data_IF_686623507842
#
_entry.id   IF_686623507842
#
_cell.length_a   1.000
_cell.length_b   1.000
_cell.length_c   1.000
_cell.angle_alpha   90.00
_cell.angle_beta   90.00
_cell.angle_gamma   90.00
#
_symmetry.space_group_name_H-M   'P 1'
#
loop_
_entity.id
_entity.type
_entity.pdbx_description
1 polymer ?
#
# COMPACT_ATOMS: atom_id res chain seq x y z
N UNK A 1 -13.07 34.65 46.95
CA UNK A 1 -12.64 33.55 45.44
C UNK A 1 -13.71 33.58 44.17
N UNK A 2 -14.81 34.64 43.99
CA UNK A 2 -15.81 34.79 42.86
C UNK A 2 -15.44 35.83 41.85
N UNK A 3 -14.34 36.70 42.04
CA UNK A 3 -14.41 37.85 41.23
C UNK A 3 -13.19 37.11 40.36
N UNK A 4 -12.39 35.71 40.46
CA UNK A 4 -11.36 35.09 39.74
C UNK A 4 -11.88 34.38 38.85
N UNK A 5 -13.24 34.10 39.20
CA UNK A 5 -13.84 32.85 38.16
C UNK A 5 -14.65 34.23 37.48
N UNK A 6 -15.15 35.12 38.20
CA UNK A 6 -16.17 36.11 36.71
C UNK A 6 -15.35 36.55 35.95
N UNK A 7 -14.08 36.91 36.35
CA UNK A 7 -12.85 36.91 35.01
C UNK A 7 -12.22 36.32 33.83
N UNK A 8 -12.49 35.11 34.64
CA UNK A 8 -12.42 33.68 33.43
C UNK A 8 -13.55 33.73 32.38
N UNK A 9 -14.74 33.58 33.05
CA UNK A 9 -16.08 33.62 32.83
C UNK A 9 -16.53 34.25 31.28
N UNK A 10 -16.32 35.71 31.35
CA UNK A 10 -15.69 37.03 30.51
C UNK A 10 -15.19 36.83 29.39
N UNK A 11 -13.43 36.59 30.16
CA UNK A 11 -12.71 36.26 28.95
C UNK A 11 -12.86 35.29 27.97
N UNK A 12 -13.50 33.84 28.51
CA UNK A 12 -14.26 32.66 27.93
C UNK A 12 -15.21 32.91 26.33
N UNK A 13 -15.83 33.61 27.23
CA UNK A 13 -16.81 34.36 25.87
C UNK A 13 -16.58 35.37 25.01
N UNK A 14 -15.31 36.14 25.18
CA UNK A 14 -14.87 36.85 24.67
C UNK A 14 -14.18 36.57 23.26
N UNK A 15 -13.14 35.44 23.80
CA UNK A 15 -12.31 34.34 22.60
C UNK A 15 -13.67 33.88 22.25
N UNK A 16 -14.77 33.23 22.49
CA UNK A 16 -15.53 32.32 21.83
C UNK A 16 -15.86 33.20 20.74
N UNK A 17 -17.12 34.93 21.45
CA UNK A 17 -17.57 35.73 20.00
C UNK A 17 -16.00 36.11 19.33
N UNK A 18 -14.92 36.19 20.03
CA UNK A 18 -13.54 36.10 18.53
C UNK A 18 -13.40 34.92 17.64
N UNK A 19 -13.61 33.69 18.17
CA UNK A 19 -13.71 32.86 17.01
C UNK A 19 -14.65 32.34 15.89
N UNK A 20 -16.06 32.79 16.25
CA UNK A 20 -17.19 32.67 16.17
C UNK A 20 -17.23 34.27 14.54
N UNK A 21 -16.88 35.20 15.36
CA UNK A 21 -16.41 35.95 14.53
C UNK A 21 -15.47 35.85 13.21
N UNK A 22 -14.46 35.70 13.37
CA UNK A 22 -13.66 35.10 12.74
C UNK A 22 -13.84 34.09 12.08
N UNK A 23 -14.24 33.07 12.09
CA UNK A 23 -15.04 32.26 11.38
C UNK A 23 -16.08 32.60 10.55
N UNK A 24 -17.66 33.34 11.07
CA UNK A 24 -18.72 34.09 10.43
C UNK A 24 -17.81 34.88 9.57
N UNK A 25 -16.73 35.34 8.91
CA UNK A 25 -16.73 35.88 8.07
C UNK A 25 -16.56 37.53 8.42
N UNK A 26 -16.16 38.10 9.22
CA UNK A 26 -15.74 39.29 10.01
C UNK A 26 -14.39 39.28 10.07
N UNK A 27 -13.70 38.35 9.76
CA UNK A 27 -12.26 39.22 8.43
C UNK A 27 -12.51 39.09 7.16
N UNK A 28 -13.33 38.34 6.35
CA UNK A 28 -13.56 38.47 5.20
C UNK A 28 -13.80 39.99 4.91
N UNK A 29 -15.05 40.78 5.56
CA UNK A 29 -14.80 42.33 5.82
C UNK A 29 -13.97 43.29 5.84
N UNK A 30 -12.66 43.16 6.49
CA UNK A 30 -11.71 43.79 6.54
C UNK A 30 -11.01 44.27 4.97
N UNK A 31 -10.90 45.15 4.40
CA UNK A 31 -10.78 46.01 3.38
C UNK A 31 -9.58 44.90 2.80
N UNK A 32 -8.80 45.01 3.67
CA UNK A 32 -7.27 43.90 2.95
C UNK A 32 -7.15 42.64 2.49
N UNK A 33 -8.63 41.98 2.77
CA UNK A 33 -8.97 40.75 2.13
C UNK A 33 -9.73 41.11 1.03
N UNK A 34 -10.71 41.73 1.01
CA UNK A 34 -11.51 42.23 -0.06
C UNK A 34 -10.48 42.64 -1.47
N UNK A 35 -9.39 43.50 -0.58
CA UNK A 35 -8.50 43.96 -1.72
C UNK A 35 -7.77 42.88 -2.37
N UNK A 36 -7.44 41.72 -1.66
CA UNK A 36 -6.48 40.77 -1.43
C UNK A 36 -7.15 39.12 -1.89
N UNK A 37 -8.40 39.61 -2.29
CA UNK A 37 -9.39 38.06 -2.52
C UNK A 37 -8.86 37.18 -3.57
N UNK A 38 -8.75 37.73 -5.12
CA UNK A 38 -7.89 37.22 -6.52
C UNK A 38 -6.76 36.22 -5.66
N UNK A 39 -5.79 36.62 -4.85
CA UNK A 39 -4.51 35.94 -4.21
C UNK A 39 -4.99 34.96 -3.38
N UNK A 40 -6.02 35.31 -2.31
CA UNK A 40 -6.43 34.09 -1.73
C UNK A 40 -6.93 32.97 -1.85
N UNK A 41 -7.87 33.32 -2.78
CA UNK A 41 -8.19 32.52 -3.93
C UNK A 41 -7.33 31.01 -4.70
N UNK A 42 -6.23 31.84 -5.39
CA UNK A 42 -5.62 31.22 -5.61
C UNK A 42 -4.87 30.48 -4.83
N UNK A 43 -4.47 30.73 -3.44
CA UNK A 43 -3.80 29.95 -2.32
C UNK A 43 -4.63 28.79 -2.18
N UNK A 44 -6.43 29.04 -2.04
CA UNK A 44 -6.83 27.86 -1.75
C UNK A 44 -6.78 26.65 -2.95
N UNK A 45 -6.96 27.53 -4.13
CA UNK A 45 -7.40 26.40 -4.92
C UNK A 45 -6.10 25.73 -4.97
N UNK A 46 -4.61 26.15 -4.53
CA UNK A 46 -3.42 25.48 -4.24
C UNK A 46 -3.66 24.23 -3.63
N UNK A 47 -3.87 24.47 -2.24
CA UNK A 47 -4.40 23.83 -1.14
C UNK A 47 -5.11 22.88 -1.52
N UNK A 48 -6.22 22.69 -2.41
CA UNK A 48 -7.01 21.55 -2.98
C UNK A 48 -5.85 20.73 -3.64
N UNK A 49 -5.58 21.25 -4.95
CA UNK A 49 -4.54 20.41 -5.67
C UNK A 49 -3.73 19.96 -5.06
N UNK A 50 -2.60 20.44 -3.94
CA UNK A 50 -1.73 19.58 -2.87
C UNK A 50 -2.79 18.58 -2.21
N UNK A 51 -3.56 18.86 -1.57
CA UNK A 51 -4.21 17.32 -0.83
C UNK A 51 -4.53 16.02 -2.18
N UNK A 52 -5.57 16.93 -3.09
CA UNK A 52 -5.95 16.18 -4.14
C UNK A 52 -4.19 15.31 -4.42
N UNK A 53 -3.48 15.65 -4.86
CA UNK A 53 -2.36 15.38 -5.39
C UNK A 53 -1.45 14.14 -4.29
N UNK A 54 -2.31 14.53 -3.30
CA UNK A 54 -1.56 13.74 -1.93
C UNK A 54 -2.16 12.37 -2.07
N UNK A 55 -3.32 12.63 -1.79
CA UNK A 55 -4.22 11.38 -1.76
C UNK A 55 -4.04 10.36 -3.20
N UNK A 56 -3.88 11.06 -4.36
CA UNK A 56 -3.33 10.16 -5.35
C UNK A 56 -2.42 9.84 -5.29
N UNK A 57 -1.36 10.22 -5.15
CA UNK A 57 -0.14 9.43 -4.45
C UNK A 57 0.04 8.17 -3.67
N UNK A 58 -0.94 8.77 -2.12
CA UNK A 58 -1.26 7.32 -1.27
C UNK A 58 -2.14 6.43 -2.27
N UNK A 59 -3.19 6.68 -2.69
CA UNK A 59 -3.63 5.25 -3.46
C UNK A 59 -2.56 4.76 -4.64
N UNK A 60 -2.11 5.73 -5.54
CA UNK A 60 -0.92 4.55 -5.80
C UNK A 60 0.61 3.88 -5.39
N UNK A 61 0.54 4.59 -4.28
CA UNK A 61 1.24 3.66 -3.51
C UNK A 61 0.82 2.05 -2.97
N UNK A 62 -0.33 2.13 -2.51
CA UNK A 62 -1.14 0.83 -2.32
C UNK A 62 -1.01 0.14 -3.46
N UNK A 63 -1.69 0.36 -4.01
CA UNK A 63 -1.75 0.32 -5.75
C UNK A 63 -0.28 -0.75 -6.30
N UNK A 64 0.81 0.04 -5.90
CA UNK A 64 2.22 -0.95 -6.32
C UNK A 64 2.65 -1.61 -4.91
N UNK A 65 2.50 -1.69 -3.47
CA UNK A 65 2.26 -2.46 -2.57
C UNK A 65 1.59 -3.98 -3.17
N UNK A 66 0.36 -3.48 -3.78
CA UNK A 66 -0.39 -4.92 -3.72
C UNK A 66 0.04 -5.82 -5.00
N UNK A 67 0.34 -4.75 -5.76
CA UNK A 67 1.20 -5.30 -6.98
C UNK A 67 2.55 -6.20 -7.18
N UNK A 68 3.61 -5.69 -6.12
CA UNK A 68 4.23 -6.34 -6.03
C UNK A 68 4.08 -7.29 -4.87
N UNK A 69 3.37 -7.71 -4.01
CA UNK A 69 2.83 -9.13 -2.93
C UNK A 69 2.42 -9.79 -3.85
N UNK A 70 1.64 -9.89 -4.90
CA UNK A 70 1.26 -11.15 -5.61
C UNK A 70 2.37 -11.04 -6.55
N UNK A 71 3.08 -10.36 -6.90
CA UNK A 71 4.32 -10.62 -7.74
C UNK A 71 5.14 -11.95 -7.15
N UNK A 72 5.21 -11.37 -5.53
CA UNK A 72 5.97 -12.24 -4.42
C UNK A 72 5.34 -13.82 -4.47
N UNK A 73 3.88 -13.94 -4.19
CA UNK A 73 3.06 -14.97 -4.23
C UNK A 73 3.29 -15.65 -5.48
N UNK A 74 3.17 -15.18 -6.47
CA UNK A 74 3.75 -15.82 -7.76
C UNK A 74 4.77 -16.71 -8.16
N UNK A 75 5.58 -15.95 -7.30
CA UNK A 75 7.03 -16.36 -7.55
C UNK A 75 7.28 -17.55 -6.16
N UNK A 76 6.59 -17.14 -5.13
CA UNK A 76 6.85 -18.72 -4.42
C UNK A 76 5.83 -20.11 -4.80
N UNK A 77 5.03 -19.34 -5.42
CA UNK A 77 4.16 -20.85 -6.33
C UNK A 77 4.93 -21.22 -7.20
N UNK A 78 5.38 -20.52 -8.41
CA UNK A 78 6.23 -20.91 -9.16
C UNK A 78 7.65 -22.07 -8.98
N UNK A 79 8.26 -21.13 -7.92
CA UNK A 79 9.05 -21.97 -7.06
C UNK A 79 8.69 -23.29 -6.51
N UNK A 80 7.98 -23.50 -5.63
CA UNK A 80 6.95 -24.52 -5.40
C UNK A 80 6.52 -25.59 -5.89
N UNK A 81 5.82 -25.11 -6.90
CA UNK A 81 5.87 -26.08 -8.57
C UNK A 81 6.84 -26.46 -8.66
N UNK A 82 8.09 -26.06 -8.85
CA UNK A 82 9.69 -26.35 -9.81
C UNK A 82 9.61 -27.08 -8.95
N UNK A 83 10.18 -26.94 -7.82
CA UNK A 83 10.59 -27.69 -6.58
C UNK A 83 9.91 -28.89 -6.11
N UNK A 84 8.25 -29.16 -6.49
CA UNK A 84 7.54 -30.34 -6.48
C UNK A 84 8.00 -31.28 -7.62
N UNK A 85 7.70 -30.64 -8.45
CA UNK A 85 8.18 -31.64 -9.76
C UNK A 85 10.11 -31.91 -10.24
N UNK A 86 11.15 -31.08 -9.85
CA UNK A 86 12.11 -31.45 -9.21
C UNK A 86 12.21 -32.44 -8.26
N UNK A 87 11.52 -32.94 -7.07
CA UNK A 87 11.70 -34.40 -6.28
C UNK A 87 10.41 -35.12 -6.91
N UNK A 88 9.62 -34.82 -7.86
CA UNK A 88 8.95 -36.01 -8.40
C UNK A 88 9.65 -36.51 -9.42
N UNK A 89 10.49 -35.68 -10.17
CA UNK A 89 11.23 -36.28 -11.23
C UNK A 89 12.66 -36.80 -11.05
N UNK A 90 12.54 -37.07 -9.82
CA UNK A 90 14.17 -38.07 -8.64
C UNK A 90 13.53 -38.94 -9.47
N UNK A 91 14.99 -39.92 -10.17
CA UNK A 91 14.84 -41.35 -10.39
C UNK A 91 14.60 -42.04 -9.65
N UNK A 92 14.53 -42.13 -8.01
CA UNK A 92 14.22 -42.91 -7.00
C UNK A 92 12.56 -42.58 -6.76
N UNK A 93 11.72 -41.64 -6.74
CA UNK A 93 10.67 -41.26 -7.27
C UNK A 93 9.62 -42.22 -7.94
N UNK A 94 10.38 -42.05 -9.55
CA UNK A 94 9.93 -42.93 -10.57
C UNK A 94 9.78 -44.02 -10.46
N UNK A 95 11.51 -44.71 -10.10
CA UNK A 95 11.53 -45.76 -9.91
C UNK A 95 10.52 -46.81 -9.01
N UNK A 96 10.29 -46.23 -7.47
CA UNK A 96 9.54 -45.86 -6.80
C UNK A 96 7.72 -46.35 -7.54
N UNK A 97 7.42 -45.49 -8.36
CA UNK A 97 6.07 -45.85 -8.73
C UNK A 97 5.91 -46.30 -9.71
N UNK A 98 6.84 -46.78 -10.39
CA UNK A 98 7.05 -48.07 -11.49
C UNK A 98 7.00 -49.49 -10.58
N UNK A 99 7.64 -49.48 -9.55
CA UNK A 99 7.79 -51.03 -8.79
C UNK A 99 5.95 -51.18 -8.21
N UNK A 100 5.52 -49.70 -7.39
CA UNK A 100 4.31 -49.57 -7.40
C UNK A 100 2.79 -50.09 -8.22
N UNK A 101 3.05 -49.78 -9.40
CA UNK A 101 2.01 -49.95 -10.31
C UNK A 101 2.25 -51.23 -10.74
N UNK A 102 3.36 -52.49 -10.47
CA UNK A 102 3.92 -53.52 -10.73
C UNK A 102 4.41 -53.41 -12.27
N UNK A 103 4.82 -52.42 -13.26
CA UNK A 103 5.57 -52.38 -14.41
C UNK A 103 6.86 -53.40 -14.26
N UNK A 104 7.07 -54.48 -14.91
CA UNK A 104 8.62 -54.81 -14.79
C UNK A 104 9.37 -53.96 -15.51
N UNK A 105 9.90 -52.46 -15.19
CA UNK A 105 10.78 -52.02 -15.51
C UNK A 105 12.03 -51.44 -14.53
N UNK A 106 12.97 -52.13 -14.31
CA UNK A 106 14.19 -51.51 -13.80
C UNK A 106 15.01 -50.69 -14.65
N UNK A 107 15.78 -50.13 -13.91
CA UNK A 107 17.02 -49.21 -14.14
C UNK A 107 18.18 -49.76 -14.80
N UNK A 108 18.88 -49.14 -15.38
CA UNK A 108 20.28 -49.87 -16.38
C UNK A 108 20.94 -50.11 -15.21
N UNK A 109 21.06 -51.44 -14.73
CA UNK A 109 22.44 -52.01 -13.72
C UNK A 109 24.03 -51.74 -14.17
N UNK A 110 23.59 -52.08 -15.81
CA UNK A 110 25.07 -51.93 -16.37
C UNK A 110 25.69 -50.79 -17.08
N UNK A 111 26.25 -50.19 -17.97
CA UNK A 111 26.74 -49.08 -18.25
C UNK A 111 26.72 -49.86 -19.51
N UNK A 112 26.25 -48.49 -20.38
CA UNK A 112 26.40 -48.85 -21.76
C UNK A 112 27.50 -49.09 -22.19
N UNK A 113 27.27 -49.90 -23.15
CA UNK A 113 28.22 -50.90 -24.52
C UNK A 113 28.65 -49.98 -25.38
N UNK A 114 29.55 -48.89 -25.73
CA UNK A 114 29.96 -48.71 -27.17
C UNK A 114 30.68 -49.58 -28.10
N UNK A 115 29.71 -49.52 -29.18
CA UNK A 115 30.20 -50.26 -30.24
C UNK A 115 30.40 -49.46 -31.42
N UNK A 116 32.05 -50.07 -30.99
CA UNK A 116 33.01 -49.81 -32.10
C UNK A 116 32.50 -49.58 -33.47
N UNK A 117 32.65 -49.02 -34.41
CA UNK A 117 32.55 -49.61 -35.72
C UNK A 117 33.93 -50.33 -36.58
#
# INVERSE_FOLDING_TARGET
MEEKQQRKKSKKKEKRLSLLYVLGGGILNEDFIVKHTRMIVLVVIMIFFFIGNRYTCMQKLREIDRLQQRLRDIRFEALSISSELTGNSRQSQVELLIEEQGIELEGAKTPPYELYK
#
